data_IF_407476209241
#
_entry.id   IF_407476209241
#
_cell.length_a   1.000
_cell.length_b   1.000
_cell.length_c   1.000
_cell.angle_alpha   90.00
_cell.angle_beta   90.00
_cell.angle_gamma   90.00
#
_symmetry.space_group_name_H-M   'P 1'
#
loop_
_entity.id
_entity.type
_entity.pdbx_description
1 polymer ?
#
# COMPACT_ATOMS: atom_id res chain seq x y z
N UNK A 1 6.28 -9.86 9.76
CA UNK A 1 5.24 -10.23 10.82
C UNK A 1 5.45 -11.94 11.27
N UNK A 2 6.67 -12.57 12.14
CA UNK A 2 6.45 -13.74 12.40
C UNK A 2 4.57 -13.95 12.99
N UNK A 3 4.46 -15.12 12.94
CA UNK A 3 2.82 -15.46 13.67
C UNK A 3 3.26 -15.84 14.95
N UNK A 4 2.84 -14.91 15.51
CA UNK A 4 2.97 -15.66 17.03
C UNK A 4 1.96 -16.60 16.72
N UNK A 5 2.43 -17.66 17.09
CA UNK A 5 1.65 -18.77 17.31
C UNK A 5 0.78 -19.04 18.75
N UNK A 6 -0.17 -18.25 18.30
CA UNK A 6 -1.09 -18.17 19.26
C UNK A 6 -1.66 -19.94 19.58
N UNK A 7 -1.22 -20.54 21.21
CA UNK A 7 -1.24 -21.77 21.51
C UNK A 7 -2.91 -22.07 21.77
N UNK A 8 -4.16 -21.52 21.55
CA UNK A 8 -5.46 -21.29 21.71
C UNK A 8 -6.41 -22.06 20.19
N UNK A 9 -6.66 -22.51 20.89
CA UNK A 9 -8.13 -23.02 19.58
C UNK A 9 -9.43 -22.51 20.00
N UNK A 10 -9.70 -21.56 18.48
CA UNK A 10 -10.56 -20.65 18.69
C UNK A 10 -11.75 -21.59 18.11
N UNK A 11 -12.82 -21.93 18.86
CA UNK A 11 -14.28 -22.15 18.43
C UNK A 11 -15.39 -21.24 18.84
N UNK A 12 -15.84 -20.37 17.84
CA UNK A 12 -16.53 -19.19 18.26
C UNK A 12 -18.51 -20.09 18.37
N UNK A 13 -19.03 -19.76 19.49
CA UNK A 13 -20.27 -20.46 19.60
C UNK A 13 -21.66 -19.10 18.92
N UNK A 14 -22.39 -18.83 18.13
CA UNK A 14 -23.11 -18.41 17.49
C UNK A 14 -23.93 -17.87 18.50
N UNK A 15 -24.61 -18.98 19.45
CA UNK A 15 -25.46 -18.27 20.40
C UNK A 15 -24.70 -16.90 21.29
N UNK A 16 -23.68 -17.20 21.81
CA UNK A 16 -23.26 -15.59 22.27
C UNK A 16 -23.21 -14.64 21.09
N UNK A 17 -23.49 -14.39 20.19
CA UNK A 17 -22.89 -13.54 19.12
C UNK A 17 -23.81 -12.07 19.78
N UNK A 18 -24.67 -12.23 20.44
CA UNK A 18 -25.90 -11.15 20.67
C UNK A 18 -25.18 -10.39 21.67
N UNK A 19 -24.95 -11.23 22.92
CA UNK A 19 -24.16 -10.72 24.24
C UNK A 19 -22.81 -10.33 23.55
N UNK A 20 -21.94 -10.89 23.16
CA UNK A 20 -20.79 -10.31 22.88
C UNK A 20 -20.64 -8.69 21.73
N UNK A 21 -22.03 -8.76 21.41
CA UNK A 21 -21.81 -7.73 20.53
C UNK A 21 -22.99 -6.46 21.01
N UNK A 22 -23.15 -6.71 22.13
CA UNK A 22 -23.84 -5.53 23.41
C UNK A 22 -22.43 -5.09 24.42
N UNK A 23 -21.07 -5.82 24.48
CA UNK A 23 -20.42 -5.79 25.12
C UNK A 23 -19.93 -4.27 25.22
N UNK A 24 -19.28 -3.74 26.51
CA UNK A 24 -18.45 -2.09 26.48
C UNK A 24 -17.51 -2.39 25.86
N UNK A 25 -17.02 -1.64 24.96
CA UNK A 25 -15.69 -1.27 24.24
C UNK A 25 -14.76 -0.90 25.41
N UNK A 26 -15.64 -0.14 26.48
CA UNK A 26 -14.18 0.26 27.33
C UNK A 26 -13.75 -0.81 28.48
N UNK A 27 -14.23 -2.07 28.63
CA UNK A 27 -13.76 -2.84 29.20
C UNK A 27 -12.32 -3.69 28.92
N UNK A 28 -12.82 -3.66 27.26
CA UNK A 28 -11.47 -4.32 26.67
C UNK A 28 -10.70 -3.24 26.11
N UNK A 29 -10.35 -2.68 26.84
CA UNK A 29 -9.60 -1.19 26.66
C UNK A 29 -8.75 -1.63 28.17
N UNK A 30 -9.35 -1.94 29.14
CA UNK A 30 -8.26 -1.73 30.62
C UNK A 30 -7.94 -3.19 30.75
N UNK A 31 -7.12 -3.56 31.37
CA UNK A 31 -5.69 -4.19 31.32
C UNK A 31 -6.56 -6.04 32.31
N UNK A 32 -7.71 -5.47 33.58
CA UNK A 32 -8.56 -6.44 34.47
C UNK A 32 -9.73 -6.43 33.24
N UNK A 33 -10.33 -5.75 32.74
CA UNK A 33 -11.71 -5.80 31.87
C UNK A 33 -11.35 -6.89 31.04
N UNK A 34 -10.37 -6.54 30.15
CA UNK A 34 -9.49 -8.12 29.06
C UNK A 34 -9.66 -9.12 29.58
N UNK A 35 -9.11 -9.16 30.55
CA UNK A 35 -8.94 -10.38 31.37
C UNK A 35 -10.02 -11.51 31.86
N UNK A 36 -11.38 -10.35 32.47
CA UNK A 36 -12.25 -11.31 32.85
C UNK A 36 -13.16 -11.49 31.57
N UNK A 37 -13.04 -10.48 30.49
CA UNK A 37 -13.91 -11.26 29.46
C UNK A 37 -12.62 -12.29 28.55
N UNK A 38 -11.62 -12.48 28.52
CA UNK A 38 -10.97 -13.51 28.59
C UNK A 38 -11.20 -15.43 29.33
N UNK A 39 -11.21 -14.94 30.52
CA UNK A 39 -12.17 -15.49 31.34
C UNK A 39 -13.56 -16.04 30.83
N UNK A 40 -14.01 -15.04 30.69
CA UNK A 40 -15.55 -15.39 30.01
C UNK A 40 -15.75 -16.64 28.84
N UNK A 41 -14.72 -16.26 27.95
CA UNK A 41 -14.59 -16.91 26.38
C UNK A 41 -13.80 -18.27 26.98
N UNK A 42 -12.75 -18.91 28.53
CA UNK A 42 -12.50 -19.63 28.65
C UNK A 42 -13.42 -21.12 29.37
N UNK A 43 -14.70 -19.99 30.07
CA UNK A 43 -15.64 -20.05 30.52
C UNK A 43 -16.80 -21.34 29.39
N UNK A 44 -17.07 -20.22 28.51
CA UNK A 44 -17.90 -20.50 27.34
C UNK A 44 -17.26 -21.43 26.61
N UNK A 45 -16.19 -22.29 26.92
CA UNK A 45 -15.13 -23.01 25.57
C UNK A 45 -15.23 -22.45 24.81
N UNK A 46 -14.96 -21.41 24.04
CA UNK A 46 -14.74 -20.91 22.74
C UNK A 46 -13.40 -20.65 22.42
N UNK A 47 -12.71 -20.65 23.91
CA UNK A 47 -11.19 -21.24 23.81
C UNK A 47 -10.51 -21.77 24.56
N UNK A 48 -9.72 -22.62 23.83
CA UNK A 48 -9.39 -23.96 24.42
C UNK A 48 -7.59 -23.50 24.57
N UNK A 49 -7.17 -23.55 25.42
CA UNK A 49 -5.71 -23.41 25.67
C UNK A 49 -5.18 -25.34 25.05
N UNK A 50 -3.83 -25.18 24.31
CA UNK A 50 -3.32 -26.51 23.98
C UNK A 50 -2.32 -26.30 25.41
N UNK A 51 -1.95 -27.32 25.76
CA UNK A 51 -1.10 -27.95 26.54
C UNK A 51 0.01 -27.74 26.12
N UNK A 52 1.01 -26.91 26.72
CA UNK A 52 2.59 -27.02 26.32
C UNK A 52 3.60 -28.05 26.15
N UNK A 53 4.16 -28.83 25.19
CA UNK A 53 4.93 -29.75 25.52
C UNK A 53 6.48 -29.43 26.66
N UNK A 54 6.00 -30.10 27.51
CA UNK A 54 7.30 -29.97 28.39
C UNK A 54 8.70 -30.08 27.60
N UNK A 55 9.14 -29.15 26.98
CA UNK A 55 10.76 -28.89 26.88
C UNK A 55 11.83 -28.49 27.71
N UNK A 56 12.44 -29.29 28.41
CA UNK A 56 13.62 -28.89 29.12
C UNK A 56 13.91 -28.03 28.89
N UNK A 57 14.91 -27.25 29.24
CA UNK A 57 15.46 -26.18 29.47
C UNK A 57 16.95 -26.57 28.96
N UNK A 58 17.11 -27.74 28.43
CA UNK A 58 18.52 -28.19 27.86
C UNK A 58 19.35 -27.68 26.88
N UNK A 59 20.12 -26.65 26.94
CA UNK A 59 20.91 -26.18 25.96
C UNK A 59 21.70 -26.71 25.27
N UNK A 60 22.07 -26.76 24.41
CA UNK A 60 23.21 -27.64 23.35
C UNK A 60 24.63 -27.94 24.81
N UNK A 61 24.73 -28.88 24.67
CA UNK A 61 25.97 -29.56 25.23
C UNK A 61 26.92 -28.97 24.63
N UNK A 62 27.63 -28.04 25.25
CA UNK A 62 28.78 -27.66 24.89
C UNK A 62 29.91 -28.39 25.24
N UNK A 63 30.87 -28.68 24.17
CA UNK A 63 32.26 -29.69 24.49
C UNK A 63 32.37 -29.44 25.61
N UNK A 64 33.27 -30.16 26.32
CA UNK A 64 34.88 -29.94 27.68
C UNK A 64 35.62 -28.97 27.14
N UNK A 65 36.08 -28.05 28.13
CA UNK A 65 37.56 -28.20 27.79
C UNK A 65 39.05 -28.38 26.89
N UNK A 66 38.89 -28.55 25.93
CA UNK A 66 39.78 -28.68 25.22
C UNK A 66 41.00 -27.77 24.63
N UNK A 67 42.51 -28.37 25.01
CA UNK A 67 44.14 -27.28 25.16
C UNK A 67 43.68 -27.38 23.22
N UNK A 68 42.89 -28.09 22.15
CA UNK A 68 43.51 -28.08 21.31
C UNK A 68 42.78 -26.59 20.38
N UNK A 69 43.09 -25.92 19.46
CA UNK A 69 42.01 -24.92 18.86
C UNK A 69 41.48 -26.17 17.87
N UNK A 70 40.08 -25.99 18.12
CA UNK A 70 39.41 -26.50 17.17
C UNK A 70 39.41 -25.74 15.80
N UNK A 71 38.77 -26.40 14.35
CA UNK A 71 38.54 -26.07 13.29
C UNK A 71 37.71 -24.51 13.35
N UNK A 72 38.20 -24.03 12.87
CA UNK A 72 37.47 -22.29 12.91
C UNK A 72 35.58 -22.63 12.80
N UNK A 73 35.70 -23.83 11.82
CA UNK A 73 33.91 -24.04 11.18
C UNK A 73 33.46 -24.09 12.09
N UNK A 74 33.69 -25.10 13.06
CA UNK A 74 33.20 -26.06 14.31
C UNK A 74 32.67 -24.80 15.55
N UNK A 75 33.82 -23.84 15.91
CA UNK A 75 33.39 -22.64 16.90
C UNK A 75 31.88 -21.89 16.37
N UNK A 76 32.22 -21.29 14.56
CA UNK A 76 30.88 -20.71 14.16
C UNK A 76 29.70 -21.31 14.53
N UNK A 77 29.56 -23.20 14.37
CA UNK A 77 28.32 -23.52 14.61
C UNK A 77 28.09 -23.76 15.76
N UNK A 78 29.16 -23.67 16.33
CA UNK A 78 28.69 -23.52 18.10
C UNK A 78 28.22 -22.62 18.56
N UNK A 79 28.77 -21.47 18.09
CA UNK A 79 28.61 -19.81 18.50
C UNK A 79 26.68 -19.89 17.67
N UNK A 80 26.70 -20.15 16.56
CA UNK A 80 25.41 -19.89 15.68
C UNK A 80 24.29 -20.90 16.55
N UNK A 81 24.74 -22.07 17.14
CA UNK A 81 23.70 -22.86 18.41
C UNK A 81 23.50 -22.52 19.28
N UNK A 82 24.64 -21.97 20.28
CA UNK A 82 24.81 -21.22 21.58
C UNK A 82 23.32 -19.71 21.16
N UNK A 83 23.68 -19.06 20.62
CA UNK A 83 22.95 -17.88 19.60
C UNK A 83 21.97 -18.12 19.31
N UNK A 84 21.21 -19.00 18.85
CA UNK A 84 20.10 -20.08 18.47
C UNK A 84 18.92 -20.05 19.85
N UNK A 85 20.11 -21.02 20.37
CA UNK A 85 19.36 -21.11 21.85
C UNK A 85 19.00 -20.14 22.49
N UNK A 86 19.95 -19.33 23.09
CA UNK A 86 19.81 -17.68 23.51
C UNK A 86 18.60 -17.20 23.12
N UNK A 87 18.51 -16.88 21.91
CA UNK A 87 17.00 -15.95 21.28
C UNK A 87 16.17 -17.03 21.03
N UNK A 88 15.80 -18.20 21.11
CA UNK A 88 14.73 -18.87 21.50
C UNK A 88 14.55 -18.91 22.70
N UNK A 89 15.16 -19.03 24.04
CA UNK A 89 15.00 -19.02 25.39
C UNK A 89 14.46 -17.39 25.54
N UNK A 90 14.89 -16.37 25.45
CA UNK A 90 14.34 -14.97 25.17
C UNK A 90 12.99 -15.11 24.40
N UNK A 91 13.05 -15.60 23.45
CA UNK A 91 11.29 -15.39 22.95
C UNK A 91 10.70 -16.47 23.70
N UNK A 92 10.32 -17.63 24.08
CA UNK A 92 10.13 -18.07 25.32
C UNK A 92 9.44 -17.51 26.54
N UNK A 93 10.75 -16.98 27.03
CA UNK A 93 10.69 -15.80 28.41
C UNK A 93 9.63 -14.83 27.85
N UNK A 94 9.90 -13.96 26.64
CA UNK A 94 9.12 -12.50 26.55
C UNK A 94 7.45 -12.69 26.02
N UNK A 95 7.44 -14.34 25.54
CA UNK A 95 6.15 -14.78 25.57
C UNK A 95 5.29 -15.14 26.56
N UNK A 96 6.19 -15.39 28.09
CA UNK A 96 5.57 -15.93 29.17
C UNK A 96 5.25 -14.75 30.24
N UNK A 97 5.93 -13.45 29.76
CA UNK A 97 5.41 -12.40 30.32
C UNK A 97 4.03 -11.95 30.41
N UNK A 98 3.87 -11.61 31.43
CA UNK A 98 2.66 -11.01 32.35
C UNK A 98 1.57 -9.85 31.24
N UNK A 99 2.91 -9.33 30.41
CA UNK A 99 2.41 -8.05 29.31
C UNK A 99 1.93 -8.54 28.61
N UNK A 100 3.14 -9.55 27.78
CA UNK A 100 2.29 -10.53 26.45
C UNK A 100 1.44 -11.01 26.59
N UNK A 101 0.99 -11.92 27.46
CA UNK A 101 -0.09 -12.74 27.88
C UNK A 101 -1.74 -11.82 28.10
N UNK A 102 -1.37 -10.47 28.49
CA UNK A 102 -2.70 -9.60 28.90
C UNK A 102 -2.74 -9.20 27.37
N UNK A 103 -1.77 -8.74 26.34
CA UNK A 103 -2.01 -8.38 25.25
C UNK A 103 -2.58 -9.48 24.16
N UNK A 104 -2.09 -10.37 24.71
CA UNK A 104 -3.10 -11.80 23.95
C UNK A 104 -4.26 -12.27 24.67
N UNK A 105 -4.65 -12.25 25.78
CA UNK A 105 -6.24 -12.28 25.72
C UNK A 105 -6.77 -10.48 25.07
N UNK A 106 -6.32 -9.49 25.14
CA UNK A 106 -7.05 -8.21 24.57
C UNK A 106 -7.23 -9.19 23.45
N UNK A 107 -6.42 -9.07 22.43
CA UNK A 107 -6.67 -9.46 21.42
C UNK A 107 -7.66 -10.67 20.76
N UNK A 108 -7.37 -11.73 21.47
CA UNK A 108 -8.77 -12.62 21.48
C UNK A 108 -10.02 -11.81 21.62
N UNK A 109 -10.08 -11.87 22.58
CA UNK A 109 -11.60 -11.04 22.89
C UNK A 109 -12.21 -9.83 22.01
N UNK A 110 -11.12 -9.17 21.61
CA UNK A 110 -11.48 -8.08 20.33
C UNK A 110 -11.93 -8.60 19.02
N UNK A 111 -11.28 -9.72 18.60
CA UNK A 111 -11.49 -10.80 17.86
C UNK A 111 -12.28 -11.79 17.81
N UNK A 112 -12.89 -12.16 18.91
CA UNK A 112 -14.23 -12.16 19.46
C UNK A 112 -15.62 -11.37 18.90
N UNK A 113 -15.79 -10.36 19.68
CA UNK A 113 -16.24 -9.00 19.28
C UNK A 113 -16.13 -8.31 18.41
N UNK A 114 -15.29 -8.80 17.66
CA UNK A 114 -15.23 -8.35 15.72
C UNK A 114 -16.23 -9.28 15.20
N UNK A 115 -15.97 -10.80 15.29
CA UNK A 115 -16.88 -11.55 14.73
C UNK A 115 -18.23 -11.68 15.13
N UNK A 116 -18.28 -10.71 16.27
CA UNK A 116 -19.68 -11.25 17.00
C UNK A 116 -20.57 -9.91 15.94
N UNK A 117 -20.09 -8.67 15.94
CA UNK A 117 -20.42 -7.39 15.67
C UNK A 117 -20.47 -7.48 14.05
N UNK A 118 -19.78 -8.14 12.95
CA UNK A 118 -19.87 -8.69 11.37
C UNK A 118 -20.95 -9.48 11.45
N UNK A 119 -21.04 -10.64 12.47
CA UNK A 119 -22.33 -11.72 12.37
C UNK A 119 -23.75 -11.00 12.42
N UNK A 120 -23.50 -9.57 13.48
CA UNK A 120 -24.97 -8.41 13.96
C UNK A 120 -25.36 -8.47 12.56
N UNK A 121 -24.16 -7.42 11.99
CA UNK A 121 -24.77 -6.63 11.39
C UNK A 121 -24.25 -6.66 9.55
N UNK A 122 -23.16 -7.56 9.43
CA UNK A 122 -23.04 -7.77 7.52
C UNK A 122 -23.65 -9.25 7.20
N UNK A 123 -23.54 -9.74 8.04
CA UNK A 123 -24.50 -11.48 8.10
C UNK A 123 -25.55 -11.16 7.54
N UNK A 124 -26.67 -10.74 7.82
CA UNK A 124 -27.75 -10.13 7.24
C UNK A 124 -27.76 -10.03 6.03
N UNK A 125 -26.85 -8.72 5.48
CA UNK A 125 -26.89 -9.19 3.79
C UNK A 125 -26.75 -10.33 2.78
N UNK A 126 -25.70 -11.43 3.22
CA UNK A 126 -25.93 -12.42 2.61
C UNK A 126 -26.74 -13.33 2.48
N UNK A 127 -27.62 -13.10 3.73
CA UNK A 127 -28.66 -14.50 4.04
C UNK A 127 -30.03 -14.16 3.53
N UNK A 128 -30.23 -12.61 2.87
CA UNK A 128 -31.65 -11.97 2.18
C UNK A 128 -31.43 -12.39 0.68
N UNK A 129 -31.24 -13.51 0.00
CA UNK A 129 -31.26 -13.59 -1.21
C UNK A 129 -32.20 -14.47 -0.98
N UNK A 130 -34.04 -13.98 -1.32
CA UNK A 130 -35.15 -15.22 -1.22
C UNK A 130 -34.69 -16.04 -2.43
N UNK A 131 -34.35 -17.26 -2.44
CA UNK A 131 -35.28 -18.33 -3.50
C UNK A 131 -36.16 -19.14 -2.47
N UNK A 132 -37.51 -18.25 -2.91
CA UNK A 132 -38.93 -18.90 -3.38
C UNK A 132 -38.92 -20.25 -4.35
N UNK A 133 -38.45 -21.14 -4.18
CA UNK A 133 -38.83 -22.15 -4.90
C UNK A 133 -39.40 -23.44 -3.94
N UNK A 134 -40.98 -23.59 -3.59
CA UNK A 134 -41.78 -24.80 -3.36
C UNK A 134 -41.27 -25.99 -2.57
N UNK A 135 -41.70 -26.02 -1.44
CA UNK A 135 -42.74 -27.38 -0.94
C UNK A 135 -42.01 -28.85 -0.45
N UNK A 136 -42.43 -29.40 0.37
CA UNK A 136 -42.42 -30.36 1.11
C UNK A 136 -41.14 -31.36 1.43
N UNK A 137 -40.79 -32.23 2.20
CA UNK A 137 -41.36 -32.54 3.83
C UNK A 137 -40.53 -33.82 4.05
N UNK A 138 -40.18 -34.43 5.19
CA UNK A 138 -40.16 -35.53 6.22
C UNK A 138 -38.70 -36.04 5.53
N UNK A 139 -38.10 -36.88 6.32
CA UNK A 139 -36.97 -37.07 7.65
C UNK A 139 -36.05 -37.87 7.46
N UNK A 140 -35.19 -37.46 8.79
CA UNK A 140 -34.47 -38.67 9.98
C UNK A 140 -33.35 -39.15 8.66
N UNK A 141 -31.97 -38.64 8.99
CA UNK A 141 -31.23 -39.95 9.66
C UNK A 141 -29.41 -39.28 9.66
N UNK A 142 -29.24 -39.06 10.49
CA UNK A 142 -27.63 -40.28 11.01
C UNK A 142 -26.32 -39.52 10.66
N UNK A 143 -25.10 -38.84 11.48
CA UNK A 143 -23.53 -38.96 12.28
C UNK A 143 -22.49 -38.82 10.17
N UNK A 144 -21.51 -37.65 11.30
CA UNK A 144 -20.35 -37.35 10.91
C UNK A 144 -19.12 -38.01 10.73
N UNK A 145 -17.81 -37.98 10.53
CA UNK A 145 -17.61 -36.79 9.93
C UNK A 145 -16.18 -36.89 9.45
N UNK A 146 -15.61 -36.25 8.65
CA UNK A 146 -13.91 -36.10 8.98
C UNK A 146 -13.11 -35.42 7.28
N UNK A 147 -12.47 -34.37 7.40
CA UNK A 147 -11.26 -34.24 6.79
C UNK A 147 -11.02 -33.13 5.81
N UNK A 148 -10.33 -32.31 5.52
CA UNK A 148 -9.59 -31.74 5.55
C UNK A 148 -8.97 -30.58 5.21
N UNK A 149 -7.91 -30.02 5.50
CA UNK A 149 -7.28 -28.35 5.21
C UNK A 149 -7.38 -27.91 4.15
N UNK A 150 -7.32 -27.02 3.19
CA UNK A 150 -6.80 -26.52 2.41
C UNK A 150 -6.61 -24.65 2.04
N UNK A 151 -5.17 -24.18 2.35
CA UNK A 151 -4.82 -23.18 1.88
C UNK A 151 -3.60 -23.11 1.21
N UNK A 152 -3.32 -22.55 -0.58
CA UNK A 152 -3.98 -21.22 -0.82
C UNK A 152 -3.86 -21.54 -2.05
N UNK A 153 -5.33 -21.05 -2.95
CA UNK A 153 -5.31 -20.80 -4.48
C UNK A 153 -6.79 -20.69 -4.39
N UNK A 154 -6.20 -19.28 -5.67
CA UNK A 154 -7.56 -18.53 -5.99
C UNK A 154 -8.63 -19.22 -6.16
N UNK A 155 -9.89 -18.72 -5.38
CA UNK A 155 -11.00 -18.38 -4.72
C UNK A 155 -11.72 -17.36 -6.15
N UNK A 156 -11.67 -18.18 -7.68
CA UNK A 156 -11.89 -17.47 -8.57
C UNK A 156 -13.33 -17.23 -8.28
N UNK A 157 -14.03 -16.20 -7.95
CA UNK A 157 -15.53 -15.56 -7.78
C UNK A 157 -15.91 -15.65 -9.27
N UNK A 158 -16.54 -16.76 -9.36
CA UNK A 158 -17.26 -17.12 -10.82
C UNK A 158 -17.81 -15.80 -11.21
N UNK A 159 -16.87 -15.46 -12.23
CA UNK A 159 -17.25 -14.13 -12.98
C UNK A 159 -18.24 -14.08 -13.88
N UNK A 160 -19.15 -13.06 -13.74
CA UNK A 160 -20.31 -13.02 -14.59
C UNK A 160 -20.11 -13.26 -15.88
N UNK A 161 -21.25 -13.64 -17.10
CA UNK A 161 -20.94 -13.39 -17.98
C UNK A 161 -21.18 -12.43 -19.08
N UNK A 162 -21.73 -11.11 -18.43
CA UNK A 162 -21.35 -9.83 -18.53
C UNK A 162 -20.38 -9.02 -18.22
N UNK A 163 -18.95 -9.64 -17.42
CA UNK A 163 -17.87 -9.34 -16.37
C UNK A 163 -16.84 -9.67 -17.37
N UNK A 164 -16.88 -11.07 -18.30
CA UNK A 164 -16.23 -11.58 -18.97
C UNK A 164 -16.35 -11.28 -20.83
N UNK A 165 -17.53 -10.57 -20.98
CA UNK A 165 -17.49 -9.31 -21.99
C UNK A 165 -16.86 -8.53 -22.17
N UNK A 166 -17.06 -7.57 -20.70
CA UNK A 166 -16.52 -6.60 -20.85
C UNK A 166 -14.94 -6.86 -20.68
N UNK A 167 -14.15 -8.01 -19.91
CA UNK A 167 -12.95 -8.13 -20.31
C UNK A 167 -12.64 -8.40 -21.20
N UNK A 168 -12.82 -9.18 -22.22
CA UNK A 168 -12.94 -9.56 -23.60
C UNK A 168 -12.24 -8.59 -24.11
N UNK A 169 -13.78 -7.64 -24.72
CA UNK A 169 -14.07 -6.33 -24.84
C UNK A 169 -13.11 -5.12 -24.89
N UNK A 170 -12.44 -5.24 -23.42
CA UNK A 170 -11.36 -4.02 -23.24
C UNK A 170 -10.10 -4.95 -23.62
N UNK A 171 -9.94 -5.90 -23.21
CA UNK A 171 -8.12 -6.60 -23.54
C UNK A 171 -8.25 -6.80 -25.40
N UNK A 172 -9.21 -7.03 -25.89
CA UNK A 172 -9.24 -6.97 -27.21
C UNK A 172 -8.88 -5.60 -27.73
N UNK A 173 -9.58 -4.71 -27.43
CA UNK A 173 -9.59 -3.01 -27.68
C UNK A 173 -8.08 -2.42 -27.31
N UNK A 174 -7.88 -3.04 -26.54
CA UNK A 174 -6.38 -2.42 -25.74
C UNK A 174 -5.29 -3.01 -26.64
N UNK A 175 -5.24 -4.11 -27.05
CA UNK A 175 -4.28 -4.87 -27.77
C UNK A 175 -4.35 -4.15 -29.30
N UNK A 176 -5.85 -4.04 -30.01
CA UNK A 176 -5.67 -3.57 -31.26
C UNK A 176 -5.10 -1.79 -31.01
N UNK A 177 -5.80 -1.06 -30.22
CA UNK A 177 -5.03 0.16 -30.30
C UNK A 177 -3.52 0.54 -30.15
N UNK A 178 -3.16 -0.53 -29.06
CA UNK A 178 -1.50 -0.77 -29.39
C UNK A 178 -0.92 -0.85 -30.01
N UNK A 179 -1.41 -1.64 -31.32
CA UNK A 179 -0.75 -2.55 -31.93
C UNK A 179 -0.89 -1.27 -33.47
N UNK A 180 -2.24 -0.76 -33.50
CA UNK A 180 -2.15 0.42 -34.62
C UNK A 180 -0.79 1.74 -33.85
N UNK A 181 -1.52 2.13 -32.66
CA UNK A 181 -0.35 3.37 -32.45
C UNK A 181 1.21 2.55 -32.80
N UNK A 182 1.82 1.32 -32.66
CA UNK A 182 2.94 1.04 -32.77
C UNK A 182 3.16 0.97 -34.54
N UNK A 183 2.02 0.68 -34.95
CA UNK A 183 2.11 0.53 -36.34
C UNK A 183 2.30 1.59 -37.51
N UNK A 184 1.34 2.71 -36.72
CA UNK A 184 1.21 4.21 -37.07
C UNK A 184 2.89 4.73 -37.12
N UNK A 185 3.55 4.47 -35.65
CA UNK A 185 5.11 5.09 -35.64
C UNK A 185 5.51 4.43 -36.72
N UNK A 186 5.82 3.22 -36.79
CA UNK A 186 6.43 2.54 -37.96
C UNK A 186 6.06 3.01 -39.19
N UNK A 187 5.00 3.13 -39.81
CA UNK A 187 4.63 3.59 -41.24
C UNK A 187 4.85 4.99 -40.94
N UNK A 188 4.74 6.07 -40.27
CA UNK A 188 5.01 7.49 -40.00
C UNK A 188 6.90 7.61 -40.27
N UNK A 189 8.00 6.37 -39.73
CA UNK A 189 9.46 6.61 -40.05
C UNK A 189 9.27 6.24 -41.44
N UNK A 190 8.66 6.07 -42.37
CA UNK A 190 9.07 5.04 -43.35
C UNK A 190 8.39 6.02 -44.60
N UNK A 191 7.75 6.70 -44.39
CA UNK A 191 6.80 7.90 -45.77
C UNK A 191 6.62 9.02 -45.58
N UNK A 192 5.92 9.50 -44.35
CA UNK A 192 5.57 11.23 -43.64
C UNK A 192 5.84 11.26 -42.74
N UNK A 193 7.13 12.25 -42.57
CA UNK A 193 7.13 12.41 -40.97
C UNK A 193 6.15 13.02 -40.25
N UNK A 194 5.21 14.43 -41.08
CA UNK A 194 4.43 15.37 -40.72
C UNK A 194 3.21 14.12 -40.18
N UNK A 195 2.65 13.57 -39.74
CA UNK A 195 1.19 13.44 -39.46
C UNK A 195 1.04 12.30 -38.84
N UNK A 196 1.78 11.86 -37.75
CA UNK A 196 2.15 10.94 -36.21
C UNK A 196 0.67 11.32 -35.30
N UNK A 197 -0.57 10.55 -36.07
CA UNK A 197 -1.71 10.59 -34.98
C UNK A 197 -1.29 10.18 -33.44
N UNK A 198 -0.22 9.38 -33.76
CA UNK A 198 -0.14 8.96 -32.06
C UNK A 198 0.47 10.02 -31.25
N UNK A 199 0.55 10.83 -31.71
CA UNK A 199 1.63 12.13 -30.60
C UNK A 199 0.26 13.09 -30.71
N UNK A 200 -0.69 12.75 -31.48
CA UNK A 200 -2.19 13.86 -30.82
C UNK A 200 -3.01 13.18 -29.78
N UNK A 201 -2.73 11.50 -30.10
CA UNK A 201 -3.35 11.01 -29.05
C UNK A 201 -2.84 10.69 -27.24
N UNK A 202 -1.62 10.88 -27.91
CA UNK A 202 -1.10 10.66 -26.24
C UNK A 202 -1.11 12.26 -25.61
N UNK A 203 -0.65 13.45 -26.44
CA UNK A 203 -1.40 14.80 -26.02
C UNK A 203 -2.55 14.84 -25.32
N UNK A 204 -3.39 14.61 -26.51
CA UNK A 204 -4.71 14.13 -25.43
C UNK A 204 -5.09 13.88 -24.22
N UNK A 205 -4.42 12.50 -24.33
CA UNK A 205 -4.66 11.55 -22.82
C UNK A 205 -3.86 12.21 -21.60
N UNK A 206 -2.87 13.31 -22.00
CA UNK A 206 -2.22 13.95 -20.87
C UNK A 206 -3.45 15.35 -20.54
N UNK A 207 -3.84 15.54 -21.62
CA UNK A 207 -4.58 17.03 -21.06
C UNK A 207 -6.04 16.51 -20.37
N UNK A 208 -6.57 15.17 -21.04
CA UNK A 208 -7.82 14.54 -20.32
C UNK A 208 -7.11 14.35 -18.63
N UNK A 209 -5.53 13.53 -18.46
CA UNK A 209 -5.14 13.11 -17.32
C UNK A 209 -5.02 14.58 -16.45
N UNK A 210 -4.96 15.91 -16.95
CA UNK A 210 -4.24 17.04 -16.37
C UNK A 210 -5.83 17.42 -16.13
N UNK A 211 -6.83 17.57 -16.30
CA UNK A 211 -8.13 18.10 -16.22
C UNK A 211 -8.97 17.26 -15.11
N UNK A 212 -8.37 15.93 -14.87
CA UNK A 212 -8.72 15.54 -13.46
C UNK A 212 -8.49 16.31 -12.21
N UNK A 213 -8.78 15.94 -11.19
CA UNK A 213 -9.12 16.48 -9.74
C UNK A 213 -7.48 15.66 -9.19
N UNK A 214 -6.60 16.37 -8.57
CA UNK A 214 -5.34 14.98 -8.15
C UNK A 214 -5.93 13.97 -7.37
N UNK A 215 -5.05 12.92 -7.54
CA UNK A 215 -5.46 11.60 -6.61
C UNK A 215 -7.15 11.00 -7.44
N UNK A 216 -7.00 11.39 -8.55
CA UNK A 216 -8.82 11.19 -9.05
C UNK A 216 -8.61 9.23 -8.92
N UNK A 217 -7.29 8.34 -9.04
CA UNK A 217 -7.27 7.32 -9.58
C UNK A 217 -6.51 6.65 -8.34
N UNK A 218 -6.32 7.35 -7.04
CA UNK A 218 -5.85 6.95 -6.09
C UNK A 218 -6.43 5.51 -5.15
N UNK A 219 -7.84 5.85 -5.04
CA UNK A 219 -8.52 4.65 -4.47
C UNK A 219 -9.04 3.99 -5.40
N UNK A 220 -8.27 2.58 -5.20
CA UNK A 220 -8.27 1.44 -6.05
C UNK A 220 -9.64 0.93 -5.75
N UNK A 221 -10.34 0.64 -4.45
CA UNK A 221 -12.00 -0.01 -4.26
C UNK A 221 -12.89 0.94 -5.47
N UNK A 222 -12.86 1.70 -5.13
CA UNK A 222 -13.82 2.80 -6.70
C UNK A 222 -13.56 2.25 -7.82
N UNK A 223 -12.19 2.07 -8.02
CA UNK A 223 -11.68 0.64 -9.44
C UNK A 223 -12.28 -0.73 -10.01
N UNK A 224 -12.88 -0.44 -10.88
CA UNK A 224 -13.71 -1.92 -11.55
C UNK A 224 -11.97 -2.58 -11.31
N UNK A 225 -12.31 -3.84 -11.44
CA UNK A 225 -10.65 -4.61 -11.92
C UNK A 225 -10.39 -4.52 -12.84
N UNK A 226 -11.55 -4.74 -13.47
CA UNK A 226 -10.95 -4.56 -15.16
C UNK A 226 -10.18 -3.61 -15.70
N UNK A 227 -11.11 -2.44 -14.73
CA UNK A 227 -10.46 -0.81 -14.99
C UNK A 227 -8.88 -0.85 -14.37
N UNK A 228 -8.59 -1.79 -13.09
CA UNK A 228 -7.37 -1.97 -12.75
C UNK A 228 -6.32 -2.85 -13.87
N UNK A 229 -6.53 -3.38 -14.28
CA UNK A 229 -6.05 -4.32 -15.79
C UNK A 229 -5.88 -3.35 -16.16
N UNK A 230 -6.63 -2.67 -16.88
CA UNK A 230 -6.85 -1.75 -18.19
C UNK A 230 -5.62 -0.90 -17.91
N UNK A 231 -5.21 0.13 -16.83
CA UNK A 231 -4.35 1.59 -16.21
C UNK A 231 -3.37 0.37 -16.09
N UNK A 232 -3.20 -1.08 -15.67
CA UNK A 232 -1.41 -1.77 -15.50
C UNK A 232 -1.30 -1.90 -17.02
N UNK A 233 -1.58 -2.42 -17.90
CA UNK A 233 -1.69 -2.55 -19.65
C UNK A 233 -1.44 -1.05 -20.22
N UNK A 234 -1.96 -0.07 -19.65
CA UNK A 234 -1.44 0.90 -20.30
C UNK A 234 -0.17 1.56 -19.97
N UNK A 235 -0.21 1.33 -18.58
CA UNK A 235 1.22 1.50 -17.75
C UNK A 235 2.37 0.78 -18.53
N UNK A 236 2.11 -0.21 -19.08
CA UNK A 236 3.12 -1.36 -19.14
C UNK A 236 3.60 -0.88 -21.06
N UNK A 237 2.54 -0.27 -21.04
CA UNK A 237 2.66 -0.22 -22.95
C UNK A 237 3.68 1.64 -23.11
N UNK A 238 2.99 2.12 -22.16
CA UNK A 238 3.83 3.65 -22.40
C UNK A 238 5.50 3.22 -21.72
N UNK A 239 5.65 2.36 -20.42
CA UNK A 239 7.02 1.76 -20.21
C UNK A 239 7.84 1.69 -21.25
N UNK A 240 6.96 0.57 -21.70
CA UNK A 240 7.83 -0.14 -23.35
C UNK A 240 8.18 0.70 -24.62
N UNK A 241 7.08 2.01 -25.09
CA UNK A 241 7.01 3.33 -25.79
C UNK A 241 8.27 4.20 -25.26
N UNK A 242 8.23 4.28 -23.85
CA UNK A 242 9.38 5.73 -23.87
C UNK A 242 10.89 4.95 -23.81
N UNK A 243 11.32 3.77 -23.81
CA UNK A 243 12.54 3.17 -23.68
C UNK A 243 12.89 2.51 -25.12
N UNK A 244 14.08 2.88 -25.39
CA UNK A 244 14.57 2.94 -27.24
C UNK A 244 14.79 2.02 -27.63
N UNK A 245 14.56 0.45 -26.75
CA UNK A 245 15.28 -1.00 -26.97
C UNK A 245 14.06 -1.10 -28.07
N UNK A 246 14.69 -1.19 -29.31
CA UNK A 246 14.15 -2.35 -30.56
C UNK A 246 12.62 -2.56 -30.70
N UNK A 247 12.17 -2.00 -30.05
CA UNK A 247 10.64 -3.47 -30.08
C UNK A 247 9.57 -1.92 -30.28
N UNK A 248 9.70 -1.32 -29.65
CA UNK A 248 8.86 0.74 -29.70
C UNK A 248 9.20 1.51 -30.54
N UNK A 249 8.85 1.27 -31.72
CA UNK A 249 9.46 2.06 -32.95
C UNK A 249 9.03 3.50 -32.82
N UNK A 250 8.65 4.18 -31.35
CA UNK A 250 8.06 5.67 -31.32
C UNK A 250 9.06 6.43 -31.84
N UNK A 251 8.75 7.76 -31.83
CA UNK A 251 9.46 8.65 -32.25
C UNK A 251 9.76 9.59 -31.30
N UNK A 252 10.86 10.71 -31.14
CA UNK A 252 11.06 11.23 -29.73
C UNK A 252 10.89 12.33 -29.43
N UNK A 253 9.17 12.38 -30.04
CA UNK A 253 8.16 13.36 -29.69
C UNK A 253 7.39 12.00 -28.53
N UNK A 254 7.00 11.21 -29.59
CA UNK A 254 6.05 9.78 -28.84
C UNK A 254 6.29 9.28 -27.76
N UNK A 255 8.14 9.25 -27.35
CA UNK A 255 8.94 8.75 -26.45
C UNK A 255 8.70 9.89 -24.82
N UNK A 256 9.07 10.90 -25.54
CA UNK A 256 8.38 12.22 -24.70
C UNK A 256 6.90 12.09 -23.94
N UNK A 257 6.20 12.29 -24.63
CA UNK A 257 4.76 12.26 -24.47
C UNK A 257 4.22 11.00 -23.11
N UNK A 258 4.95 9.52 -23.73
CA UNK A 258 4.54 8.34 -23.06
C UNK A 258 5.09 8.85 -21.75
N UNK A 259 6.33 9.75 -21.18
CA UNK A 259 7.27 9.82 -20.27
C UNK A 259 6.24 10.81 -19.75
N UNK A 260 5.70 11.83 -19.72
CA UNK A 260 5.20 12.74 -19.39
C UNK A 260 3.50 12.18 -19.11
N UNK A 261 3.16 11.39 -19.75
CA UNK A 261 1.51 11.05 -19.62
C UNK A 261 1.52 9.63 -18.25
N UNK A 262 2.89 8.81 -17.78
CA UNK A 262 3.26 7.97 -17.52
C UNK A 262 3.63 8.61 -16.01
N UNK A 263 4.10 9.49 -16.13
CA UNK A 263 4.08 10.71 -14.89
C UNK A 263 3.08 10.69 -14.30
N UNK A 264 2.21 11.45 -15.22
CA UNK A 264 1.00 11.78 -14.51
C UNK A 264 0.11 10.44 -14.09
N UNK A 265 -0.04 9.70 -15.19
CA UNK A 265 -0.44 8.28 -14.03
C UNK A 265 -0.03 8.07 -13.13
N UNK A 266 0.83 8.37 -12.45
CA UNK A 266 1.46 7.78 -11.47
C UNK A 266 1.01 8.98 -10.36
N UNK A 267 1.07 9.97 -10.58
CA UNK A 267 0.42 11.21 -9.76
C UNK A 267 -0.94 11.54 -9.33
N UNK A 268 -1.81 10.43 -10.57
CA UNK A 268 -3.21 10.39 -9.92
C UNK A 268 -3.32 9.44 -9.50
N UNK A 269 -2.64 8.29 -9.51
CA UNK A 269 -2.64 7.01 -8.87
C UNK A 269 -2.32 7.32 -7.42
N UNK A 270 -0.86 8.17 -7.11
CA UNK A 270 -0.74 8.72 -5.30
C UNK A 270 -0.04 7.72 -4.62
N UNK A 271 0.39 6.73 -5.55
CA UNK A 271 0.99 5.43 -4.50
C UNK A 271 3.24 5.65 -4.59
N UNK A 272 3.18 5.41 -3.86
CA UNK A 272 4.74 5.75 -4.18
C UNK A 272 5.69 4.75 -5.04
N UNK A 273 4.79 3.43 -5.12
CA UNK A 273 5.20 2.56 -6.24
C UNK A 273 5.51 2.93 -7.46
N UNK A 274 4.09 3.64 -8.17
CA UNK A 274 4.41 4.43 -9.42
C UNK A 274 5.04 4.96 -9.65
N UNK A 275 5.60 6.15 -9.24
CA UNK A 275 6.25 7.61 -8.67
C UNK A 275 7.80 6.56 -9.10
N UNK A 276 8.12 5.36 -7.94
CA UNK A 276 9.18 5.27 -8.23
C UNK A 276 9.81 4.19 -9.64
N UNK A 277 8.56 3.75 -10.29
CA UNK A 277 8.22 2.96 -11.61
C UNK A 277 8.87 3.92 -12.67
N UNK A 278 8.13 5.25 -12.45
CA UNK A 278 8.55 6.64 -13.47
C UNK A 278 10.02 6.55 -13.55
N UNK A 279 10.49 6.68 -12.32
CA UNK A 279 11.99 7.16 -11.56
C UNK A 279 12.85 5.87 -12.72
N UNK A 280 12.48 4.49 -12.32
CA UNK A 280 12.81 3.44 -12.84
C UNK A 280 13.41 3.68 -14.54
N UNK A 281 12.18 4.02 -15.45
CA UNK A 281 12.10 4.08 -16.40
C UNK A 281 12.36 5.30 -17.24
N UNK A 282 12.75 6.59 -16.28
CA UNK A 282 13.32 7.57 -16.77
C UNK A 282 15.03 7.70 -17.06
N UNK A 283 15.26 7.01 -15.63
CA UNK A 283 16.67 6.43 -15.91
C UNK A 283 16.83 5.13 -17.14
N UNK A 284 16.25 4.52 -17.22
CA UNK A 284 16.34 3.37 -18.38
C UNK A 284 16.60 3.94 -19.56
N UNK A 285 15.12 4.98 -19.85
CA UNK A 285 15.53 5.70 -20.91
C UNK A 285 16.73 6.90 -21.56
N UNK A 286 17.04 7.06 -20.19
CA UNK A 286 18.08 8.11 -20.12
C UNK A 286 19.53 7.17 -20.87
N UNK A 287 19.93 5.78 -20.33
CA UNK A 287 20.61 5.13 -20.46
C UNK A 287 20.98 4.89 -21.88
N UNK A 288 19.87 4.26 -22.48
CA UNK A 288 19.30 3.71 -23.88
C UNK A 288 19.82 5.13 -24.99
N UNK A 289 19.70 6.28 -24.22
CA UNK A 289 20.64 7.31 -25.07
C UNK A 289 21.98 7.41 -25.43
N UNK A 290 22.24 6.92 -24.37
CA UNK A 290 24.13 6.99 -24.64
C UNK A 290 24.79 5.93 -24.53
N UNK A 291 24.04 4.71 -24.75
CA UNK A 291 24.87 3.50 -25.53
C UNK A 291 25.18 3.66 -27.43
N UNK A 292 24.17 4.72 -28.33
CA UNK A 292 24.03 4.61 -29.26
C UNK A 292 25.40 5.29 -29.86
N UNK A 293 26.17 5.94 -29.20
CA UNK A 293 27.47 6.54 -29.32
C UNK A 293 28.86 5.78 -29.61
N UNK A 294 28.68 4.44 -29.18
CA UNK A 294 30.07 3.75 -29.79
C UNK A 294 30.38 2.63 -30.94
N UNK A 295 29.32 3.38 -31.47
CA UNK A 295 29.37 2.69 -33.12
C UNK A 295 29.38 3.91 -34.34
N UNK A 296 30.16 3.95 -34.88
CA UNK A 296 30.30 4.41 -36.20
C UNK A 296 29.97 5.94 -36.48
N UNK A 297 30.93 6.12 -36.63
CA UNK A 297 31.55 8.40 -37.35
C UNK A 297 30.66 9.71 -36.45
N UNK A 298 31.66 10.21 -36.96
CA UNK A 298 31.11 11.72 -37.11
C UNK A 298 30.54 12.77 -37.40
N UNK A 299 29.18 12.64 -37.76
CA UNK A 299 28.15 13.52 -37.79
C UNK A 299 27.39 14.64 -37.86
N UNK A 300 27.27 15.44 -38.38
CA UNK A 300 26.85 16.72 -37.48
C UNK A 300 25.38 16.99 -37.40
N UNK A 301 24.86 15.57 -36.94
CA UNK A 301 23.40 16.19 -36.39
C UNK A 301 22.97 16.24 -35.18
N UNK A 302 22.81 17.38 -34.60
CA UNK A 302 21.98 17.62 -32.76
C UNK A 302 21.53 16.20 -32.33
N UNK A 303 22.62 15.53 -31.72
CA UNK A 303 22.62 14.40 -30.79
C UNK A 303 20.93 14.72 -29.88
N UNK A 304 20.09 14.61 -30.03
CA UNK A 304 18.58 14.90 -29.07
C UNK A 304 18.41 14.06 -27.77
N UNK A 305 19.49 14.40 -27.04
CA UNK A 305 18.96 13.61 -25.49
C UNK A 305 17.11 13.37 -25.32
N UNK A 306 17.50 12.36 -25.15
CA UNK A 306 16.00 12.21 -24.61
C UNK A 306 15.40 12.86 -23.15
N UNK A 307 14.72 14.23 -23.73
CA UNK A 307 14.48 15.10 -23.21
C UNK A 307 12.82 14.85 -22.45
N UNK A 308 12.44 15.45 -21.27
CA UNK A 308 10.78 15.71 -20.90
C UNK A 308 10.42 17.42 -20.60
N UNK A 309 9.42 16.99 -20.55
CA UNK A 309 8.67 18.68 -20.29
C UNK A 309 9.58 19.38 -19.49
N UNK A 310 10.41 20.22 -19.27
CA UNK A 310 10.60 21.32 -17.78
C UNK A 310 9.42 21.77 -17.07
N UNK A 311 8.19 21.96 -17.64
CA UNK A 311 6.94 22.60 -16.92
C UNK A 311 6.02 21.84 -16.87
N UNK A 312 6.43 20.67 -17.38
CA UNK A 312 5.42 19.24 -16.28
C UNK A 312 6.18 18.57 -15.26
N UNK A 313 7.28 18.48 -15.18
CA UNK A 313 8.23 18.09 -14.12
C UNK A 313 8.04 19.41 -12.99
N UNK A 314 8.44 20.91 -13.50
CA UNK A 314 8.43 21.28 -12.63
C UNK A 314 7.19 21.30 -11.86
N UNK A 315 5.82 21.31 -12.31
CA UNK A 315 4.56 21.71 -12.07
C UNK A 315 4.42 20.39 -11.03
N UNK A 316 4.95 19.27 -11.29
CA UNK A 316 4.62 17.49 -10.57
C UNK A 316 5.51 18.26 -9.11
N UNK A 317 6.73 18.69 -8.99
CA UNK A 317 7.35 19.29 -8.13
C UNK A 317 6.77 20.13 -6.97
N UNK A 318 6.46 21.27 -7.77
CA UNK A 318 5.33 22.02 -7.24
C UNK A 318 4.44 21.80 -6.73
N UNK A 319 3.54 20.73 -7.24
CA UNK A 319 2.23 20.27 -6.56
C UNK A 319 2.51 19.44 -5.64
N UNK A 320 3.90 18.31 -5.54
CA UNK A 320 4.03 17.59 -4.55
C UNK A 320 4.39 18.57 -2.93
N UNK A 321 5.72 19.43 -3.05
CA UNK A 321 5.57 20.44 -2.11
C UNK A 321 4.57 21.40 -1.67
N UNK A 322 3.45 22.13 -2.34
CA UNK A 322 2.30 22.84 -1.95
C UNK A 322 1.64 21.42 -1.25
N UNK A 323 1.64 20.26 -1.63
CA UNK A 323 0.68 19.30 -0.35
C UNK A 323 1.28 18.99 0.66
N UNK A 324 3.00 19.29 0.69
CA UNK A 324 3.63 18.80 1.91
C UNK A 324 4.15 19.43 3.57
N UNK A 325 3.05 20.91 3.21
CA UNK A 325 3.15 21.23 4.28
C UNK A 325 4.63 21.83 4.95
N UNK A 326 5.49 22.36 4.14
CA UNK A 326 6.21 22.67 4.44
C UNK A 326 7.22 24.00 3.37
N UNK A 327 7.68 25.01 4.65
CA UNK A 327 8.11 26.27 4.09
C UNK A 327 9.48 26.46 4.79
N UNK A 328 10.30 25.54 4.47
CA UNK A 328 11.34 25.81 4.94
C UNK A 328 12.94 25.58 3.78
N UNK A 329 13.86 26.37 3.83
CA UNK A 329 14.65 26.56 3.13
C UNK A 329 15.38 25.57 2.30
N UNK A 330 15.43 25.13 0.72
CA UNK A 330 15.53 24.38 0.06
C UNK A 330 17.65 24.01 0.19
N UNK A 331 17.50 23.27 0.86
CA UNK A 331 18.78 22.97 1.46
C UNK A 331 19.56 22.35 0.54
N UNK A 332 19.58 21.63 -0.68
CA UNK A 332 20.08 20.78 -1.84
C UNK A 332 18.96 20.63 -2.86
N UNK A 333 18.65 21.37 -3.33
CA UNK A 333 17.28 21.07 -4.76
C UNK A 333 18.32 21.22 -5.88
N UNK A 334 18.78 20.10 -6.33
CA UNK A 334 19.37 20.09 -7.22
C UNK A 334 18.59 20.85 -8.27
N UNK A 335 18.76 22.20 -9.02
CA UNK A 335 18.54 23.26 -10.01
C UNK A 335 18.17 22.44 -11.43
N UNK A 336 17.06 21.83 -11.42
CA UNK A 336 16.37 21.56 -12.97
C UNK A 336 16.63 22.55 -14.24
N UNK A 337 17.59 22.07 -14.68
CA UNK A 337 17.87 23.34 -16.03
C UNK A 337 16.85 23.09 -17.05
N UNK A 338 16.81 23.91 -17.46
CA UNK A 338 15.85 24.18 -18.71
C UNK A 338 16.69 24.37 -19.97
N UNK A 339 16.41 23.23 -20.69
CA UNK A 339 17.58 23.67 -22.37
C UNK A 339 16.70 24.70 -22.87
N UNK A 340 17.75 24.95 -24.28
CA UNK A 340 16.90 26.08 -25.21
C UNK A 340 15.40 25.63 -25.85
N UNK A 341 15.53 24.07 -25.58
CA UNK A 341 13.96 23.54 -26.48
C UNK A 341 12.92 23.65 -25.38
N UNK A 342 12.90 23.92 -23.82
CA UNK A 342 12.40 23.85 -23.12
C UNK A 342 12.22 22.84 -22.45
N UNK A 343 13.13 21.67 -22.60
CA UNK A 343 13.68 20.13 -22.14
C UNK A 343 13.96 20.14 -20.58
N UNK A 344 13.96 19.40 -20.26
CA UNK A 344 15.08 18.87 -19.24
C UNK A 344 15.49 17.61 -18.87
N UNK A 345 16.86 17.18 -18.39
CA UNK A 345 17.50 15.77 -18.76
C UNK A 345 16.77 15.22 -17.90
N UNK A 346 16.63 13.90 -18.93
CA UNK A 346 15.62 12.77 -18.22
C UNK A 346 16.58 12.38 -16.55
N UNK A 347 17.62 11.59 -16.71
CA UNK A 347 18.52 11.53 -15.41
C UNK A 347 18.25 12.76 -14.31
N UNK A 348 18.68 14.01 -14.96
CA UNK A 348 17.97 14.84 -13.93
C UNK A 348 16.76 15.39 -13.19
N UNK A 349 15.67 14.95 -14.02
CA UNK A 349 14.30 15.51 -13.98
C UNK A 349 14.20 13.78 -12.47
N UNK A 350 14.18 12.70 -12.98
CA UNK A 350 14.37 11.31 -12.27
C UNK A 350 15.26 11.85 -10.46
N UNK A 351 16.16 12.27 -10.89
CA UNK A 351 17.03 12.62 -9.34
C UNK A 351 16.22 13.55 -8.84
N UNK A 352 15.55 14.77 -9.26
CA UNK A 352 15.53 15.96 -8.59
C UNK A 352 13.27 15.07 -8.00
N UNK A 353 13.39 14.26 -8.98
CA UNK A 353 11.56 13.60 -8.39
C UNK A 353 12.21 12.72 -7.18
N UNK A 354 13.21 11.91 -7.17
CA UNK A 354 13.54 10.93 -6.42
C UNK A 354 14.42 11.94 -5.05
N UNK A 355 15.07 12.60 -5.15
CA UNK A 355 15.03 14.02 -3.73
C UNK A 355 14.08 14.10 -3.13
N UNK A 356 12.70 14.77 -3.99
CA UNK A 356 11.51 15.25 -3.66
C UNK A 356 10.65 14.18 -2.65
N UNK A 357 10.80 12.89 -3.42
CA UNK A 357 10.17 11.81 -2.66
C UNK A 357 11.02 11.51 -1.25
N UNK A 358 12.45 11.14 -1.48
CA UNK A 358 13.16 11.40 -0.23
C UNK A 358 13.07 12.21 0.94
N UNK A 359 12.86 13.62 0.50
CA UNK A 359 12.34 14.89 1.74
C UNK A 359 11.09 14.85 2.41
N UNK A 360 9.90 14.11 1.41
CA UNK A 360 8.89 13.89 1.93
C UNK A 360 8.58 12.88 2.87
N UNK A 361 9.81 11.68 2.67
CA UNK A 361 9.57 10.88 3.61
C UNK A 361 10.48 10.54 5.04
N UNK A 362 11.02 11.73 4.86
CA UNK A 362 12.04 12.47 6.27
C UNK A 362 11.03 12.81 6.64
N UNK A 363 10.56 14.09 6.41
CA UNK A 363 9.38 14.48 7.03
C UNK A 363 8.36 13.59 7.04
N UNK A 364 7.89 12.34 6.78
CA UNK A 364 6.68 11.79 7.42
C UNK A 364 7.58 10.63 8.96
N UNK A 365 8.75 10.81 9.16
CA UNK A 365 9.29 10.42 10.48
C UNK A 365 9.56 11.42 10.76
N UNK A 366 9.75 12.76 10.83
CA UNK A 366 9.76 13.76 11.61
C UNK A 366 8.80 14.20 12.59
N UNK A 367 6.93 13.87 11.91
CA UNK A 367 5.89 13.70 11.98
C UNK A 367 5.31 12.96 13.20
N UNK A 368 6.07 11.45 12.46
CA UNK A 368 5.53 10.54 13.44
C UNK A 368 6.57 10.43 15.08
N UNK A 369 7.71 11.23 14.66
CA UNK A 369 8.51 11.52 16.17
C UNK A 369 8.38 12.66 16.89
N UNK A 370 6.88 12.78 17.41
CA UNK A 370 6.26 13.26 18.70
C UNK A 370 7.38 13.12 20.20
N UNK A 371 8.86 13.06 19.76
CA UNK A 371 9.56 13.02 21.28
C UNK A 371 10.88 14.64 20.65
N UNK A 372 10.79 15.04 19.54
CA UNK A 372 12.14 15.82 19.45
C UNK A 372 11.63 17.60 19.28
N UNK A 373 11.44 18.12 20.74
CA UNK A 373 11.50 19.32 20.82
C UNK A 373 12.77 20.46 19.74
N UNK A 374 11.95 20.50 18.54
CA UNK A 374 13.12 21.89 17.96
C UNK A 374 13.08 22.82 19.00
N UNK A 375 14.26 23.64 18.96
CA UNK A 375 13.66 24.85 19.88
C UNK A 375 13.98 25.80 19.12
N UNK A 376 13.12 26.74 19.50
CA UNK A 376 12.78 27.62 18.87
C UNK A 376 11.82 28.22 17.55
N UNK A 377 10.46 27.91 17.46
CA UNK A 377 9.72 28.80 16.93
C UNK A 377 8.21 28.74 17.89
N UNK A 378 7.95 30.12 17.92
CA UNK A 378 6.82 30.40 18.56
C UNK A 378 5.56 29.66 18.81
N UNK A 379 4.90 29.42 19.49
CA UNK A 379 3.55 28.87 19.96
C UNK A 379 2.90 28.30 18.76
N UNK A 380 3.21 27.23 18.06
CA UNK A 380 1.88 26.63 17.53
C UNK A 380 0.75 26.66 18.63
N UNK A 381 -0.34 27.35 18.11
CA UNK A 381 -1.55 27.17 18.88
C UNK A 381 -2.17 25.93 18.41
N UNK A 382 -2.40 24.92 18.54
CA UNK A 382 -2.96 23.47 18.64
C UNK A 382 -4.45 24.02 18.17
N UNK A 383 -4.85 24.36 16.67
CA UNK A 383 -6.43 24.50 16.43
C UNK A 383 -6.98 23.55 16.53
N UNK A 384 -7.47 23.57 17.70
CA UNK A 384 -8.56 22.14 17.74
C UNK A 384 -10.17 22.47 17.14
N UNK A 385 -10.63 21.89 16.33
CA UNK A 385 -11.79 21.97 15.54
C UNK A 385 -12.51 20.58 15.87
N UNK A 386 -14.29 21.03 16.53
CA UNK A 386 -14.67 20.27 17.14
C UNK A 386 -16.37 20.01 16.48
N UNK A 387 -16.85 18.95 16.03
CA UNK A 387 -18.19 18.67 15.62
C UNK A 387 -18.52 17.46 16.06
N UNK A 388 -20.38 17.30 16.08
CA UNK A 388 -20.66 16.47 16.48
C UNK A 388 -21.86 16.69 17.80
N UNK A 389 -22.50 15.60 18.19
CA UNK A 389 -23.32 16.18 19.61
C UNK A 389 -22.90 16.80 20.76
N UNK A 390 -23.31 17.55 20.97
CA UNK A 390 -23.49 18.72 22.12
C UNK A 390 -23.77 18.37 23.25
N UNK A 391 -25.04 17.39 23.11
CA UNK A 391 -26.18 17.47 24.55
C UNK A 391 -25.41 17.22 25.62
N UNK A 392 -24.06 16.84 26.03
CA UNK A 392 -23.60 17.21 27.22
C UNK A 392 -22.46 17.53 27.71
N UNK A 393 -22.20 18.86 26.95
CA UNK A 393 -21.14 20.05 26.98
C UNK A 393 -19.70 19.34 26.79
N UNK A 394 -19.35 17.99 26.03
CA UNK A 394 -18.40 17.17 26.30
C UNK A 394 -17.78 18.07 24.73
N UNK A 395 -18.52 19.20 24.02
CA UNK A 395 -17.52 20.25 23.23
C UNK A 395 -16.85 21.44 24.00
N UNK A 396 -17.35 21.15 24.72
CA UNK A 396 -16.61 22.92 25.89
C UNK A 396 -16.92 24.16 25.50
N UNK A 397 -18.13 24.13 24.24
CA UNK A 397 -18.85 25.30 23.92
C UNK A 397 -19.78 26.44 24.74
N UNK A 398 -19.79 25.72 25.65
CA UNK A 398 -21.00 26.24 26.36
C UNK A 398 -22.39 26.48 25.64
N UNK A 399 -22.58 25.71 24.73
CA UNK A 399 -23.82 25.14 23.56
C UNK A 399 -24.19 23.84 24.17
N UNK A 400 -25.54 23.65 23.97
CA UNK A 400 -25.79 21.67 23.72
C UNK A 400 -26.16 21.20 22.51
N UNK A 401 -26.23 22.44 21.64
CA UNK A 401 -26.90 22.13 20.28
C UNK A 401 -25.84 21.43 19.40
N UNK A 402 -26.19 20.36 18.49
CA UNK A 402 -25.47 19.67 17.76
C UNK A 402 -24.14 20.48 17.01
N UNK A 403 -23.52 20.57 17.01
CA UNK A 403 -22.33 21.23 15.79
C UNK A 403 -22.33 20.47 14.18
N UNK A 404 -22.55 20.95 13.45
CA UNK A 404 -23.30 20.03 12.30
C UNK A 404 -21.50 20.18 11.34
N UNK A 405 -20.80 21.55 11.44
CA UNK A 405 -19.83 22.26 10.41
C UNK A 405 -19.03 22.26 12.07
N UNK A 406 -17.42 21.50 11.04
CA UNK A 406 -16.13 21.90 12.02
C UNK A 406 -16.33 23.49 12.84
N UNK A 407 -16.38 23.65 14.05
CA UNK A 407 -16.01 24.64 14.58
C UNK A 407 -14.86 24.49 15.40
N UNK A 408 -13.90 25.77 15.06
CA UNK A 408 -12.82 25.67 15.77
C UNK A 408 -13.05 26.31 17.92
N UNK A 409 -12.47 25.38 17.90
CA UNK A 409 -12.87 25.29 19.76
C UNK A 409 -11.56 25.88 20.76
N UNK A 410 -11.66 27.13 21.70
CA UNK A 410 -10.45 27.50 22.37
C UNK A 410 -10.31 26.66 23.70
N UNK A 411 -11.74 25.56 23.86
CA UNK A 411 -11.47 24.85 25.67
C UNK A 411 -10.68 24.08 25.41
N UNK A 412 -10.30 23.15 24.47
CA UNK A 412 -8.59 22.12 24.19
C UNK A 412 -7.79 22.63 23.70
N UNK A 413 -7.24 23.67 23.95
CA UNK A 413 -5.80 24.60 23.26
C UNK A 413 -4.87 24.01 24.50
N UNK A 414 -5.64 24.24 25.75
CA UNK A 414 -4.87 23.69 27.01
C UNK A 414 -4.31 22.39 27.37
N UNK A 415 -4.83 21.37 26.56
CA UNK A 415 -4.46 20.02 27.23
C UNK A 415 -3.51 19.63 26.89
N UNK A 416 -2.27 19.53 28.12
CA UNK A 416 -1.59 18.76 27.88
C UNK A 416 -1.34 17.76 28.45
#
# INVERSE_FOLDING_TARGET
>A
MVPCQTHVLLKWQEHFNSSWAAEDSVQTARRHGAAVLYNKLLYNKEVVTLAQPIQELVGPRLPDFECESNASAEKEEYLSSLLHSQRWLAHRMLTQTSYTLGLHHRLVVLQRIYYALHSKYHDKFRVQLPSQSTDSGAECGQIEPASEPCLPGGASKIKSGTDVLIEMGVRTGLSLLFSLLQQNWRYAASVHPESVLCNDVLATASSVLASLPPLSLANENKIPSVGLDCLAQVADFLKKTSVSSGSGGADPTGRRLALELLLGLAMQRGSLKFLLEWVEVALAASMSSSTSTLSSSPSLSSQQSAGVGFDVIHQTLFQMRQYSGFRGDAVNTQVLKKDADGLCRLSQAALCLFEEICNLASYCLCSCSTDAAAPGTESDTVMVYVWGSNSSHQLAEGTLEKILLPKLTQGFSDAQ
#
